data_IF_099415521921
#
_entry.id   IF_099415521921
#
_cell.length_a   1.000
_cell.length_b   1.000
_cell.length_c   1.000
_cell.angle_alpha   90.00
_cell.angle_beta   90.00
_cell.angle_gamma   90.00
#
_symmetry.space_group_name_H-M   'P 1'
#
loop_
_entity.id
_entity.type
_entity.pdbx_description
1 polymer ?
#
# COMPACT_ATOMS: atom_id res chain seq x y z
N UNK A 1 -5.29 -24.95 -57.22
CA UNK A 1 -4.59 -23.66 -57.03
C UNK A 1 -5.20 -22.80 -55.86
N UNK A 2 -5.27 -22.69 -54.58
CA UNK A 2 -4.76 -21.92 -54.08
C UNK A 2 -4.98 -20.47 -53.79
N UNK A 3 -5.95 -19.90 -53.06
CA UNK A 3 -5.51 -18.68 -52.35
C UNK A 3 -6.05 -18.28 -51.63
N UNK A 4 -5.19 -18.26 -50.22
CA UNK A 4 -5.52 -18.22 -48.52
C UNK A 4 -6.00 -16.41 -48.15
N UNK A 5 -7.40 -17.08 -47.21
CA UNK A 5 -7.91 -15.97 -46.95
C UNK A 5 -6.35 -16.06 -45.14
N UNK A 6 -6.11 -15.08 -45.44
CA UNK A 6 -4.87 -14.19 -43.93
C UNK A 6 -5.79 -13.30 -43.63
N UNK A 7 -6.24 -14.02 -42.09
CA UNK A 7 -7.14 -13.60 -41.25
C UNK A 7 -6.13 -12.58 -40.38
N UNK A 8 -6.04 -11.06 -40.54
CA UNK A 8 -5.61 -10.62 -39.54
C UNK A 8 -5.73 -10.71 -38.40
N UNK A 9 -5.38 -11.42 -37.51
CA UNK A 9 -5.24 -11.46 -36.15
C UNK A 9 -4.72 -10.07 -35.93
N UNK A 10 -5.28 -8.56 -34.95
CA UNK A 10 -5.26 -7.72 -34.81
C UNK A 10 -4.27 -7.87 -33.18
N UNK A 11 -3.43 -7.63 -33.02
CA UNK A 11 -2.46 -7.83 -32.08
C UNK A 11 -2.72 -6.40 -31.34
N UNK A 12 -3.70 -6.72 -30.38
CA UNK A 12 -3.82 -5.87 -29.04
C UNK A 12 -2.85 -5.80 -28.18
N UNK A 13 -2.24 -4.44 -28.07
CA UNK A 13 -1.05 -3.93 -27.29
C UNK A 13 -1.96 -4.60 -25.47
N UNK A 14 -0.55 -4.83 -25.04
CA UNK A 14 -0.64 -4.98 -23.43
C UNK A 14 -1.06 -3.73 -22.66
N UNK A 15 -0.60 -2.23 -23.31
CA UNK A 15 -1.24 -0.90 -22.51
C UNK A 15 -2.74 -0.85 -22.65
N UNK A 16 -3.22 -1.56 -23.55
CA UNK A 16 -4.44 -1.41 -23.90
C UNK A 16 -4.94 -2.37 -22.79
N UNK A 17 -4.93 -3.28 -22.84
CA UNK A 17 -5.66 -4.43 -21.19
C UNK A 17 -5.19 -3.75 -19.96
N UNK A 18 -4.29 -2.74 -19.34
CA UNK A 18 -4.17 -2.42 -18.67
C UNK A 18 -5.09 -0.50 -18.55
N UNK A 19 -5.31 -0.17 -19.80
CA UNK A 19 -6.22 0.82 -19.48
C UNK A 19 -7.76 0.20 -19.00
N UNK A 20 -7.76 -0.74 -19.67
CA UNK A 20 -9.54 -1.27 -20.16
C UNK A 20 -9.87 -2.20 -18.53
N UNK A 21 -9.12 -2.78 -17.82
CA UNK A 21 -8.36 -3.26 -16.25
C UNK A 21 -9.12 -1.83 -15.63
N UNK A 22 -8.41 -0.66 -15.75
CA UNK A 22 -8.07 0.06 -14.70
C UNK A 22 -10.01 1.13 -15.00
N UNK A 23 -10.35 0.81 -16.40
CA UNK A 23 -11.34 1.68 -17.03
C UNK A 23 -12.79 1.31 -16.33
N UNK A 24 -13.14 -0.56 -15.86
CA UNK A 24 -13.57 -0.79 -14.78
C UNK A 24 -14.19 -0.33 -13.62
N UNK A 25 -12.48 0.37 -13.14
CA UNK A 25 -12.52 1.20 -11.70
C UNK A 25 -14.00 2.20 -11.80
N UNK A 26 -14.31 2.89 -12.45
CA UNK A 26 -15.48 4.04 -12.48
C UNK A 26 -16.87 3.67 -12.48
N UNK A 27 -17.26 2.27 -12.86
CA UNK A 27 -18.57 2.01 -13.32
C UNK A 27 -18.63 1.29 -11.27
N UNK A 28 -18.37 0.71 -11.14
CA UNK A 28 -18.31 -0.26 -9.59
C UNK A 28 -18.63 1.11 -8.15
N UNK A 29 -17.64 2.30 -8.41
CA UNK A 29 -17.48 2.98 -7.39
C UNK A 29 -18.60 3.84 -7.54
N UNK A 30 -19.37 4.16 -8.42
CA UNK A 30 -20.89 4.99 -8.41
C UNK A 30 -21.88 4.34 -8.09
N UNK A 31 -22.08 3.36 -8.10
CA UNK A 31 -23.04 2.37 -7.57
C UNK A 31 -23.24 1.90 -5.79
N UNK A 32 -22.35 2.10 -5.14
CA UNK A 32 -22.42 1.92 -3.85
C UNK A 32 -22.12 3.17 -2.97
N UNK A 33 -22.25 4.44 -3.58
CA UNK A 33 -21.14 5.62 -2.69
C UNK A 33 -22.85 6.29 -2.53
N UNK A 34 -23.49 5.99 -3.29
CA UNK A 34 -25.53 7.06 -3.16
C UNK A 34 -26.13 6.21 -2.15
N UNK A 35 -25.97 4.74 -1.28
CA UNK A 35 -26.77 4.40 -0.66
C UNK A 35 -26.66 4.18 0.70
N UNK A 36 -25.21 4.70 1.22
CA UNK A 36 -24.92 4.01 2.60
C UNK A 36 -24.81 5.70 3.58
N UNK A 37 -25.83 6.67 3.79
CA UNK A 37 -25.52 7.61 4.64
C UNK A 37 -26.71 6.85 5.84
N UNK A 38 -26.40 6.05 6.77
CA UNK A 38 -26.95 5.57 8.00
C UNK A 38 -26.33 6.64 9.34
N UNK A 39 -27.23 7.02 10.16
CA UNK A 39 -26.82 7.86 11.41
C UNK A 39 -26.43 7.41 11.79
N UNK A 40 -25.04 7.13 12.90
CA UNK A 40 -24.75 7.05 13.76
C UNK A 40 -23.88 7.97 14.84
N UNK A 41 -24.45 8.34 16.47
CA UNK A 41 -23.85 9.68 17.02
C UNK A 41 -23.03 8.96 18.00
N UNK A 42 -22.47 9.86 19.09
CA UNK A 42 -21.09 10.12 19.57
C UNK A 42 -21.26 9.25 20.48
N UNK A 43 -20.68 8.03 20.85
CA UNK A 43 -20.18 7.73 22.01
C UNK A 43 -18.77 8.75 23.19
N UNK A 44 -18.98 9.18 24.05
CA UNK A 44 -18.40 9.81 24.75
C UNK A 44 -16.76 8.75 25.39
N UNK A 45 -15.47 8.76 24.88
CA UNK A 45 -14.38 8.45 25.57
C UNK A 45 -13.94 9.46 26.83
N UNK A 46 -13.92 8.27 27.92
CA UNK A 46 -13.33 9.10 29.52
C UNK A 46 -12.11 8.71 29.61
N UNK A 47 -11.52 9.22 30.21
CA UNK A 47 -10.32 8.17 30.62
C UNK A 47 -8.85 8.51 30.14
N UNK A 48 -7.68 9.43 30.01
CA UNK A 48 -7.23 9.55 31.32
C UNK A 48 -5.82 9.73 31.28
N UNK A 49 -5.26 10.92 31.68
CA UNK A 49 -3.84 10.92 31.04
C UNK A 49 -2.85 10.18 31.96
N UNK A 50 -1.47 9.70 31.08
CA UNK A 50 0.07 9.53 31.88
C UNK A 50 0.55 10.74 30.95
N UNK A 51 1.16 11.45 31.70
CA UNK A 51 2.32 12.56 30.72
C UNK A 51 3.61 11.67 31.10
N UNK A 52 4.12 10.67 30.65
CA UNK A 52 5.32 10.26 30.75
C UNK A 52 6.79 10.71 29.84
N UNK A 53 7.28 11.06 30.35
CA UNK A 53 9.23 10.99 30.20
C UNK A 53 9.31 11.39 28.57
N UNK A 54 9.58 12.41 28.53
CA UNK A 54 10.37 12.95 27.07
C UNK A 54 11.96 12.83 27.52
N UNK A 55 12.55 11.46 26.81
CA UNK A 55 13.76 11.35 26.88
C UNK A 55 14.36 10.00 26.28
N UNK A 56 15.06 10.45 26.31
CA UNK A 56 16.35 9.15 25.55
C UNK A 56 15.73 7.80 24.45
N UNK A 57 16.10 7.61 23.32
CA UNK A 57 16.58 6.26 22.24
C UNK A 57 14.17 5.63 22.66
N UNK A 58 14.23 5.49 21.63
CA UNK A 58 13.59 4.32 21.76
C UNK A 58 13.59 2.90 21.72
N UNK A 59 13.08 1.71 22.88
CA UNK A 59 13.14 0.76 23.50
C UNK A 59 13.51 0.01 22.24
N UNK A 60 14.69 -0.52 22.25
CA UNK A 60 15.07 -1.69 21.27
C UNK A 60 14.17 -2.43 20.65
N UNK A 61 13.39 -3.19 21.94
CA UNK A 61 12.61 -3.80 21.54
C UNK A 61 11.39 -4.01 21.40
N UNK A 62 10.96 -2.81 21.03
CA UNK A 62 10.36 -1.84 20.30
C UNK A 62 10.17 -1.50 19.02
N UNK A 63 10.94 -1.62 18.70
CA UNK A 63 11.52 -1.54 17.11
C UNK A 63 11.04 -2.20 16.06
N UNK A 64 10.94 -1.45 14.64
CA UNK A 64 10.10 -2.25 13.92
C UNK A 64 10.96 -1.97 12.74
N UNK A 65 11.09 -3.06 11.73
CA UNK A 65 12.14 -2.46 10.53
C UNK A 65 11.10 -2.29 9.57
N UNK A 66 11.51 -1.64 8.58
CA UNK A 66 10.62 -1.09 7.25
C UNK A 66 11.02 -1.72 6.03
N UNK A 67 9.93 -2.33 5.93
CA UNK A 67 9.81 -3.28 4.49
C UNK A 67 8.89 -2.88 3.23
N UNK A 68 9.72 -2.00 2.34
CA UNK A 68 9.24 -1.79 1.45
C UNK A 68 9.52 -3.05 0.04
N UNK A 69 8.59 -3.26 -0.57
CA UNK A 69 8.26 -3.97 -1.72
C UNK A 69 8.05 -2.86 -2.94
N UNK A 70 8.80 -2.93 -3.88
CA UNK A 70 9.01 -2.76 -4.93
C UNK A 70 9.31 -3.15 -6.34
N UNK A 71 9.13 -2.89 -7.71
CA UNK A 71 9.74 -2.92 -9.00
C UNK A 71 10.46 -2.17 -8.92
N UNK A 72 11.37 -2.67 -10.47
CA UNK A 72 11.90 -1.72 -11.34
C UNK A 72 11.82 -0.80 -12.55
N UNK A 73 10.67 -0.84 -12.16
CA UNK A 73 10.35 0.52 -13.28
C UNK A 73 10.09 1.92 -12.12
N UNK A 74 10.66 2.93 -13.31
CA UNK A 74 10.48 4.77 -13.31
C UNK A 74 9.52 4.93 -12.05
N UNK A 75 8.21 4.59 -12.01
CA UNK A 75 7.56 4.86 -11.25
C UNK A 75 6.94 4.36 -9.88
N UNK A 76 8.19 3.12 -9.42
CA UNK A 76 8.17 2.35 -8.61
C UNK A 76 9.02 3.03 -7.69
N UNK A 77 10.10 3.22 -8.64
CA UNK A 77 11.64 4.16 -7.96
C UNK A 77 11.46 5.87 -7.46
N UNK A 78 10.60 6.06 -8.56
CA UNK A 78 11.19 7.71 -7.49
C UNK A 78 10.09 7.64 -6.32
N UNK A 79 8.99 6.99 -6.17
CA UNK A 79 7.72 6.67 -5.07
C UNK A 79 8.71 6.11 -4.18
N UNK A 80 9.68 5.07 -4.13
CA UNK A 80 10.68 4.41 -3.54
C UNK A 80 11.70 5.57 -2.56
N UNK A 81 12.13 6.69 -3.51
CA UNK A 81 12.85 7.63 -2.96
C UNK A 81 12.31 8.45 -2.82
N UNK A 82 11.53 9.31 -2.76
CA UNK A 82 10.52 9.73 -1.54
C UNK A 82 10.49 9.15 -0.74
N UNK A 83 9.42 7.41 -0.63
CA UNK A 83 9.40 7.43 0.69
C UNK A 83 10.66 7.24 1.75
N UNK A 84 11.73 6.93 1.16
CA UNK A 84 12.95 6.60 1.45
C UNK A 84 13.93 8.00 2.38
N UNK A 85 13.39 8.98 1.71
CA UNK A 85 13.56 10.29 2.23
C UNK A 85 12.83 10.36 3.49
N UNK A 86 11.71 10.72 3.43
CA UNK A 86 10.86 10.55 4.39
C UNK A 86 10.62 9.53 5.86
N UNK A 87 11.27 8.45 5.70
CA UNK A 87 11.16 7.50 6.78
C UNK A 87 12.95 7.64 7.17
N UNK A 88 14.31 8.19 6.83
CA UNK A 88 15.05 8.59 7.61
C UNK A 88 14.83 9.82 8.21
N UNK A 89 14.05 11.55 7.40
CA UNK A 89 13.74 12.40 8.31
C UNK A 89 13.34 11.94 9.73
N UNK A 90 11.46 11.03 9.34
CA UNK A 90 11.05 10.50 10.92
C UNK A 90 11.41 9.62 11.55
N UNK A 91 12.51 8.50 11.30
CA UNK A 91 13.44 7.79 11.97
C UNK A 91 14.17 8.52 12.85
N UNK A 92 15.15 9.61 12.08
CA UNK A 92 15.39 10.66 13.60
C UNK A 92 14.83 11.51 14.61
N UNK A 93 13.56 11.43 14.47
CA UNK A 93 12.60 12.19 15.54
C UNK A 93 12.07 11.44 17.01
N UNK A 94 12.54 12.29 17.79
CA UNK A 94 11.77 11.74 18.80
C UNK A 94 10.22 11.10 18.61
N UNK A 95 9.83 9.95 19.80
CA UNK A 95 8.73 9.39 19.49
C UNK A 95 8.78 8.19 18.08
N UNK A 96 9.77 8.26 17.19
CA UNK A 96 9.98 6.89 16.63
C UNK A 96 10.45 5.39 16.65
N UNK A 97 9.78 4.83 16.96
CA UNK A 97 10.17 3.49 16.56
C UNK A 97 10.76 2.66 15.53
N UNK A 98 11.00 3.53 14.53
CA UNK A 98 11.65 3.15 13.07
C UNK A 98 12.67 2.41 12.81
N UNK A 99 13.51 1.19 13.16
CA UNK A 99 14.30 0.28 12.83
C UNK A 99 15.38 0.24 11.35
N UNK A 100 15.83 -0.52 11.26
CA UNK A 100 16.36 -0.49 9.72
C UNK A 100 15.23 -0.45 8.58
N UNK A 101 15.84 -0.75 7.80
CA UNK A 101 14.87 -0.07 6.31
C UNK A 101 15.43 -1.31 5.00
N UNK A 102 14.32 -2.33 4.79
CA UNK A 102 14.57 -2.83 3.03
C UNK A 102 14.05 -2.37 2.42
N UNK A 103 14.29 -1.83 1.37
CA UNK A 103 13.85 -2.06 -0.40
C UNK A 103 13.54 -3.26 -0.45
N UNK A 104 12.53 -4.26 -0.88
CA UNK A 104 12.61 -5.65 -1.55
C UNK A 104 12.44 -5.55 -3.01
N UNK A 105 13.57 -5.69 -3.77
CA UNK A 105 13.33 -5.42 -4.93
C UNK A 105 12.54 -6.76 -5.68
N UNK A 106 11.74 -6.95 -5.92
CA UNK A 106 11.25 -7.91 -7.17
C UNK A 106 10.94 -8.27 -8.01
N UNK A 107 12.05 -7.77 -8.83
CA UNK A 107 12.24 -7.66 -10.18
C UNK A 107 13.22 -8.49 -11.07
N UNK A 108 13.93 -9.55 -10.10
CA UNK A 108 15.09 -10.36 -10.01
C UNK A 108 16.66 -10.00 -10.60
N UNK A 109 16.44 -8.68 -10.60
CA UNK A 109 18.03 -7.93 -10.74
C UNK A 109 18.21 -6.59 -10.38
N UNK A 110 18.94 -6.11 -10.19
CA UNK A 110 19.72 -5.12 -9.44
C UNK A 110 19.30 -3.79 -10.48
N UNK A 111 19.20 -2.22 -9.74
CA UNK A 111 19.00 -1.61 -10.30
C UNK A 111 19.73 -0.20 -9.75
N UNK A 112 19.55 0.52 -10.26
CA UNK A 112 20.38 1.99 -9.61
C UNK A 112 20.24 2.48 -8.17
N UNK A 113 19.14 1.80 -8.00
CA UNK A 113 18.64 3.10 -6.28
C UNK A 113 19.22 1.95 -5.41
N UNK A 114 19.73 0.92 -5.27
CA UNK A 114 20.84 -0.11 -4.33
C UNK A 114 22.25 0.92 -3.99
N UNK A 115 22.33 2.05 -4.29
CA UNK A 115 23.47 2.38 -3.50
C UNK A 115 22.79 3.73 -2.73
N UNK A 116 21.64 4.20 -3.31
CA UNK A 116 21.27 5.40 -2.23
C UNK A 116 20.13 4.31 -1.28
N UNK A 117 19.24 2.95 -1.64
CA UNK A 117 18.18 2.60 -0.65
C UNK A 117 18.51 1.03 -0.16
N UNK A 118 18.81 0.79 0.80
CA UNK A 118 19.40 -0.29 1.54
C UNK A 118 18.19 -1.94 1.01
N UNK A 119 18.59 -2.56 -0.14
CA UNK A 119 17.62 -3.14 -1.03
C UNK A 119 18.11 -4.68 -1.13
N UNK A 120 17.34 -5.55 -0.99
CA UNK A 120 17.49 -7.33 -1.50
C UNK A 120 16.59 -7.21 -2.41
N UNK A 121 17.39 -7.93 -3.58
CA UNK A 121 16.76 -8.39 -4.60
C UNK A 121 16.59 -9.59 -4.59
N UNK A 122 15.10 -9.99 -4.86
CA UNK A 122 14.65 -11.05 -4.95
C UNK A 122 13.53 -11.74 -6.33
N UNK A 123 13.89 -12.75 -6.75
CA UNK A 123 13.21 -13.42 -7.92
C UNK A 123 11.39 -12.76 -8.03
N UNK A 124 11.05 -12.71 -9.39
CA UNK A 124 9.71 -12.71 -9.57
C UNK A 124 8.76 -13.93 -9.01
N UNK A 125 7.53 -13.77 -9.47
CA UNK A 125 6.91 -15.37 -9.74
C UNK A 125 7.66 -16.42 -11.14
N UNK A 126 7.36 -16.95 -11.37
CA UNK A 126 7.73 -17.81 -12.67
C UNK A 126 6.87 -16.97 -13.19
N UNK A 127 7.78 -17.25 -14.57
CA UNK A 127 6.68 -16.52 -15.81
C UNK A 127 5.42 -17.10 -16.03
N UNK A 128 4.54 -16.44 -16.31
CA UNK A 128 2.61 -16.17 -16.50
C UNK A 128 2.41 -16.94 -15.58
N UNK A 129 3.02 -17.18 -13.71
CA UNK A 129 1.95 -17.53 -12.49
C UNK A 129 1.49 -16.12 -12.17
N UNK A 130 2.02 -15.12 -12.29
CA UNK A 130 1.26 -13.85 -12.15
C UNK A 130 -0.35 -13.69 -12.81
N UNK A 131 -0.11 -14.00 -14.21
CA UNK A 131 -1.57 -13.85 -14.79
C UNK A 131 -1.59 -12.35 -15.14
N UNK A 132 -0.33 -11.91 -15.41
CA UNK A 132 -0.40 -10.06 -15.52
C UNK A 132 -0.97 -9.27 -14.36
N UNK A 133 -0.98 -10.02 -13.20
CA UNK A 133 -1.49 -9.23 -11.94
C UNK A 133 -0.50 -9.24 -11.46
N UNK A 134 0.52 -8.28 -11.32
CA UNK A 134 2.03 -7.96 -10.97
C UNK A 134 2.18 -8.16 -9.32
N UNK A 135 1.09 -7.32 -8.49
CA UNK A 135 1.10 -7.47 -6.94
C UNK A 135 1.05 -9.01 -6.50
N UNK A 136 1.20 -9.87 -7.24
CA UNK A 136 1.23 -11.56 -6.73
C UNK A 136 2.79 -11.66 -6.48
N UNK A 137 3.81 -10.69 -6.90
CA UNK A 137 4.86 -11.32 -6.69
C UNK A 137 4.95 -10.39 -5.42
N UNK A 138 4.41 -9.63 -4.60
CA UNK A 138 4.38 -9.15 -3.20
C UNK A 138 4.84 -10.12 -2.30
N UNK A 139 3.57 -11.33 -1.82
CA UNK A 139 3.52 -12.32 -1.03
C UNK A 139 4.84 -13.08 -1.28
N UNK A 140 5.38 -12.80 -2.76
CA UNK A 140 6.42 -14.22 -2.89
C UNK A 140 7.70 -13.31 -2.49
N UNK A 141 7.80 -12.55 -2.52
CA UNK A 141 9.06 -11.11 -2.09
C UNK A 141 9.24 -11.70 -1.04
N UNK A 142 7.87 -11.28 0.04
CA UNK A 142 8.43 -11.20 1.36
C UNK A 142 8.79 -12.96 1.96
N UNK A 143 7.68 -13.99 1.55
CA UNK A 143 8.60 -15.13 1.43
C UNK A 143 10.22 -15.11 1.47
N UNK A 144 11.13 -14.67 0.17
CA UNK A 144 12.13 -14.83 -0.02
C UNK A 144 12.95 -14.15 1.06
N UNK A 145 12.08 -12.56 1.24
CA UNK A 145 13.29 -11.81 2.46
C UNK A 145 13.10 -12.17 3.39
N UNK A 146 12.43 -12.78 4.05
CA UNK A 146 12.30 -13.28 5.19
C UNK A 146 12.73 -14.62 5.56
N UNK A 147 13.36 -15.17 4.10
CA UNK A 147 13.85 -16.53 4.65
C UNK A 147 15.72 -16.04 4.47
N UNK A 148 15.62 -14.89 3.41
CA UNK A 148 17.17 -14.34 3.69
C UNK A 148 17.69 -13.37 4.46
N UNK A 149 17.03 -12.36 4.73
CA UNK A 149 17.74 -10.87 5.31
C UNK A 149 17.83 -11.36 6.86
N UNK A 150 18.78 -10.55 7.49
CA UNK A 150 19.49 -10.74 8.56
C UNK A 150 17.90 -9.23 8.71
N UNK A 151 17.39 -9.26 9.53
CA UNK A 151 16.48 -8.52 10.65
C UNK A 151 16.53 -8.47 12.10
N UNK A 152 16.82 -7.58 12.65
CA UNK A 152 17.64 -7.24 13.97
C UNK A 152 16.24 -6.96 14.86
N UNK A 153 15.42 -5.93 14.16
CA UNK A 153 14.12 -5.69 14.73
C UNK A 153 13.35 -7.14 14.85
N UNK A 154 12.27 -7.09 16.39
CA UNK A 154 11.17 -7.86 16.01
C UNK A 154 9.94 -7.93 15.80
N UNK A 155 9.68 -6.32 14.98
CA UNK A 155 8.66 -5.87 14.55
C UNK A 155 8.73 -5.37 13.10
N UNK A 156 8.23 -5.62 12.00
CA UNK A 156 8.03 -5.79 10.88
C UNK A 156 6.72 -4.34 10.29
N UNK A 157 6.91 -3.43 9.80
CA UNK A 157 5.98 -2.24 8.89
C UNK A 157 6.31 -2.94 7.63
N UNK A 158 5.16 -3.60 7.02
CA UNK A 158 4.94 -3.78 5.80
C UNK A 158 4.97 -2.39 4.91
N UNK A 159 5.24 -1.82 4.12
CA UNK A 159 4.85 -0.50 3.68
C UNK A 159 4.93 -0.78 2.08
N UNK A 160 4.46 0.45 1.40
CA UNK A 160 4.18 0.73 -0.15
C UNK A 160 4.98 1.97 -0.99
N UNK A 161 5.37 1.99 -1.81
CA UNK A 161 6.15 3.23 -2.30
C UNK A 161 5.58 4.52 -2.23
N UNK A 162 3.82 4.83 -2.53
CA UNK A 162 3.16 5.90 -2.29
C UNK A 162 2.73 6.29 -0.87
N UNK A 163 3.54 5.63 0.08
CA UNK A 163 3.53 5.97 1.30
C UNK A 163 4.64 7.35 1.63
N UNK A 164 4.13 8.36 2.83
CA UNK A 164 4.83 9.10 2.71
C UNK A 164 4.80 9.68 4.44
N UNK A 165 5.66 9.48 5.16
CA UNK A 165 5.60 9.72 6.95
C UNK A 165 5.35 11.18 6.68
N UNK A 166 4.62 11.37 7.25
CA UNK A 166 3.92 13.02 7.78
C UNK A 166 4.32 12.86 9.34
N UNK A 167 4.65 11.82 10.08
CA UNK A 167 5.01 12.06 11.73
C UNK A 167 5.92 10.84 12.23
N UNK A 168 6.68 11.38 13.04
CA UNK A 168 7.42 10.05 13.95
C UNK A 168 6.23 8.70 14.44
N UNK A 169 6.70 7.68 13.43
CA UNK A 169 5.87 6.09 14.10
C UNK A 169 5.88 5.63 14.80
N UNK A 170 5.58 6.09 16.03
CA UNK A 170 5.87 4.84 17.18
C UNK A 170 5.48 3.39 16.68
N UNK A 171 6.23 2.42 17.13
CA UNK A 171 5.46 0.95 17.23
C UNK A 171 3.62 0.46 17.74
N UNK A 172 2.97 1.06 16.80
CA UNK A 172 1.25 0.73 17.28
C UNK A 172 1.12 -1.11 17.32
N UNK A 173 2.01 -1.54 16.97
CA UNK A 173 1.43 -3.50 17.56
C UNK A 173 1.55 -3.20 19.44
N UNK A 174 0.88 -4.37 19.41
CA UNK A 174 0.86 -4.12 21.22
C UNK A 174 1.30 -5.80 21.42
N UNK A 175 2.21 -6.27 21.90
CA UNK A 175 2.72 -7.76 21.97
C UNK A 175 2.62 -8.50 20.82
N UNK A 176 2.03 -9.34 21.11
CA UNK A 176 1.39 -10.64 19.19
C UNK A 176 0.13 -9.91 18.90
N UNK A 177 -0.29 -8.89 19.47
CA UNK A 177 -1.46 -8.24 18.07
C UNK A 177 -0.74 -7.25 17.49
N UNK A 178 -0.73 -7.60 16.18
CA UNK A 178 -0.39 -6.24 15.04
C UNK A 178 -1.07 -5.45 14.66
N UNK A 179 -1.07 -3.91 14.32
CA UNK A 179 -1.79 -2.97 14.23
C UNK A 179 -2.11 -2.98 12.67
N UNK A 180 -2.64 -2.55 12.22
CA UNK A 180 -3.30 -2.75 10.49
C UNK A 180 -4.57 -1.44 10.51
N UNK A 181 -4.26 -1.09 9.30
CA UNK A 181 -5.67 0.18 8.57
C UNK A 181 -6.81 -0.87 8.08
N UNK A 182 -7.60 -0.41 8.87
CA UNK A 182 -9.01 -1.15 7.98
C UNK A 182 -9.45 -0.19 6.92
N UNK A 183 -9.51 -1.33 5.80
CA UNK A 183 -10.00 -1.05 4.30
C UNK A 183 -11.68 -1.10 3.96
N UNK A 184 -12.04 -0.40 3.80
CA UNK A 184 -13.57 0.04 3.70
C UNK A 184 -14.21 -1.24 2.69
N UNK A 185 -13.49 -1.44 1.99
CA UNK A 185 -13.74 -2.56 0.99
C UNK A 185 -13.43 -3.77 0.98
N UNK A 186 -12.68 -4.10 1.74
CA UNK A 186 -12.38 -5.35 2.42
C UNK A 186 -13.47 -6.11 3.14
N UNK A 187 -14.24 -6.94 2.43
CA UNK A 187 -15.64 -6.64 3.63
C UNK A 187 -15.78 -8.64 3.67
N UNK A 188 -15.48 -9.50 4.74
CA UNK A 188 -15.46 -11.00 4.54
C UNK A 188 -16.59 -11.22 5.13
N UNK A 189 -17.64 -10.70 6.06
CA UNK A 189 -18.78 -11.06 5.80
C UNK A 189 -19.86 -10.85 4.68
N UNK A 190 -19.72 -9.56 3.56
CA UNK A 190 -20.32 -9.82 2.66
C UNK A 190 -19.49 -10.64 1.85
N UNK A 191 -18.79 -11.87 1.48
CA UNK A 191 -17.97 -12.03 0.69
C UNK A 191 -18.18 -13.59 1.12
N UNK A 192 -18.70 -14.02 2.30
CA UNK A 192 -18.84 -15.20 3.03
C UNK A 192 -18.78 -16.63 1.45
N UNK A 193 -19.72 -16.49 0.98
CA UNK A 193 -19.70 -17.66 0.01
C UNK A 193 -18.68 -17.64 -0.84
N UNK A 194 -17.77 -16.95 -1.47
CA UNK A 194 -16.07 -16.57 -2.08
C UNK A 194 -15.30 -17.30 -0.71
N UNK A 195 -15.21 -17.04 0.00
CA UNK A 195 -14.57 -16.60 0.88
C UNK A 195 -14.52 -18.37 2.00
N UNK A 196 -14.89 -18.79 1.78
CA UNK A 196 -15.37 -20.58 1.83
C UNK A 196 -14.40 -21.80 1.40
N UNK A 197 -14.40 -21.10 0.02
CA UNK A 197 -12.98 -21.52 -0.47
C UNK A 197 -11.87 -22.06 -0.04
N UNK A 198 -11.50 -20.49 1.13
CA UNK A 198 -10.01 -20.53 1.52
C UNK A 198 -10.24 -20.51 2.89
N UNK A 199 -11.25 -20.17 3.47
CA UNK A 199 -10.99 -20.35 4.93
C UNK A 199 -12.37 -21.15 5.19
N UNK A 200 -12.46 -22.34 5.64
CA UNK A 200 -13.28 -22.98 5.29
C UNK A 200 -13.96 -23.29 6.98
N UNK A 201 -14.88 -23.76 6.90
CA UNK A 201 -15.92 -23.53 7.99
C UNK A 201 -15.41 -24.27 9.64
N UNK A 202 -13.95 -24.96 9.19
CA UNK A 202 -13.82 -25.35 11.07
C UNK A 202 -12.77 -24.86 11.20
N UNK A 203 -12.30 -23.30 10.29
CA UNK A 203 -11.62 -22.58 10.90
C UNK A 203 -12.68 -21.45 11.97
N UNK A 204 -13.71 -21.46 11.43
CA UNK A 204 -14.84 -20.67 12.03
C UNK A 204 -15.39 -19.52 11.45
N UNK A 205 -16.33 -18.89 11.82
CA UNK A 205 -17.19 -17.72 11.43
C UNK A 205 -15.91 -16.79 10.15
N UNK A 206 -16.66 -16.44 9.41
CA UNK A 206 -15.57 -15.33 8.44
C UNK A 206 -15.26 -13.94 8.81
N UNK A 207 -16.26 -13.68 10.20
CA UNK A 207 -15.62 -12.33 11.08
C UNK A 207 -14.21 -12.66 11.49
N UNK A 208 -13.91 -13.52 11.37
CA UNK A 208 -12.22 -13.71 12.48
C UNK A 208 -11.65 -13.43 11.16
N UNK A 209 -11.81 -12.86 9.89
CA UNK A 209 -10.95 -12.54 8.67
C UNK A 209 -11.47 -10.89 9.31
N UNK A 210 -9.89 -10.70 9.66
CA UNK A 210 -9.61 -8.71 9.45
C UNK A 210 -10.66 -7.92 8.62
N UNK A 211 -10.81 -6.75 8.21
CA UNK A 211 -11.18 -6.19 7.10
C UNK A 211 -9.96 -5.37 6.69
N UNK A 212 -8.75 -6.15 6.47
CA UNK A 212 -7.72 -5.22 6.58
C UNK A 212 -7.08 -5.73 5.34
N UNK A 213 -5.79 -4.99 4.44
CA UNK A 213 -5.04 -5.50 3.56
C UNK A 213 -3.34 -5.28 4.40
N UNK A 214 -2.09 -6.00 3.63
CA UNK A 214 -1.09 -6.55 3.97
C UNK A 214 -0.05 -4.88 4.29
N UNK A 215 -0.76 -3.74 3.77
CA UNK A 215 0.00 -2.97 4.47
C UNK A 215 -0.85 -1.40 4.18
N UNK A 216 -0.70 -0.65 5.08
CA UNK A 216 0.11 -0.54 6.30
C UNK A 216 -0.01 -1.36 7.70
N UNK A 217 0.92 -2.06 7.92
CA UNK A 217 0.60 -3.25 8.99
C UNK A 217 2.06 -3.20 9.75
N UNK A 218 1.68 -2.94 11.01
CA UNK A 218 3.45 -3.53 12.03
C UNK A 218 3.01 -4.89 12.58
N UNK A 219 3.54 -6.28 12.27
CA UNK A 219 3.42 -7.24 12.86
C UNK A 219 4.86 -7.68 13.09
N UNK A 220 4.61 -8.58 14.49
CA UNK A 220 5.73 -9.29 15.02
C UNK A 220 6.55 -10.17 13.46
N UNK A 221 7.96 -10.48 13.24
CA UNK A 221 8.40 -11.20 12.16
C UNK A 221 7.95 -12.62 12.65
N UNK A 222 8.32 -13.14 13.52
CA UNK A 222 8.11 -14.57 13.56
C UNK A 222 6.12 -15.02 13.33
N UNK A 223 5.73 -13.80 13.29
CA UNK A 223 4.01 -14.09 12.80
C UNK A 223 4.12 -14.01 11.44
N UNK A 224 4.79 -12.99 10.73
CA UNK A 224 5.07 -13.23 9.57
C UNK A 224 5.27 -13.57 8.72
N UNK A 225 6.55 -14.87 9.13
CA UNK A 225 7.55 -15.88 8.50
C UNK A 225 6.45 -16.71 8.64
N UNK A 226 5.41 -16.97 9.29
CA UNK A 226 4.26 -18.16 9.38
C UNK A 226 3.25 -17.59 8.32
N UNK A 227 2.75 -16.89 8.13
CA UNK A 227 1.76 -16.04 7.70
C UNK A 227 1.90 -16.02 6.17
N UNK A 228 3.50 -15.36 5.36
CA UNK A 228 3.63 -15.37 4.19
C UNK A 228 3.59 -16.19 3.21
N UNK A 229 4.15 -17.71 3.83
CA UNK A 229 3.93 -18.83 2.86
C UNK A 229 2.55 -19.16 2.13
N UNK A 230 1.44 -19.17 3.56
CA UNK A 230 0.18 -19.38 2.89
C UNK A 230 -0.56 -17.45 2.37
N UNK A 231 0.11 -16.85 2.90
CA UNK A 231 -0.28 -15.76 2.24
C UNK A 231 -0.03 -16.01 0.49
N UNK A 232 0.89 -16.30 0.16
CA UNK A 232 1.46 -16.55 -1.56
C UNK A 232 0.32 -16.98 -1.92
N UNK A 233 0.25 -18.38 -1.01
CA UNK A 233 -0.77 -19.75 -1.69
C UNK A 233 -1.87 -19.57 -1.84
N UNK A 234 -2.36 -19.21 -0.63
CA UNK A 234 -4.25 -18.08 -1.37
C UNK A 234 -3.81 -17.38 -2.87
N UNK A 235 -2.91 -16.43 -2.45
CA UNK A 235 -3.23 -15.32 -3.49
C UNK A 235 -3.17 -15.87 -4.73
N UNK A 236 -2.22 -16.92 -4.96
CA UNK A 236 -2.10 -17.72 -6.10
C UNK A 236 -3.53 -18.54 -6.66
N UNK A 237 -4.07 -19.37 -5.45
CA UNK A 237 -5.06 -20.02 -4.95
C UNK A 237 -6.75 -18.85 -5.80
N UNK A 238 -6.48 -17.75 -5.68
CA UNK A 238 -7.45 -17.00 -5.62
C UNK A 238 -7.29 -16.55 -6.79
N UNK A 239 -6.30 -16.70 -7.60
CA UNK A 239 -6.05 -15.84 -8.82
C UNK A 239 -6.16 -17.28 -9.66
N UNK A 240 -6.15 -18.33 -9.16
CA UNK A 240 -6.91 -19.35 -9.96
C UNK A 240 -7.84 -19.71 -10.01
N UNK A 241 -8.98 -19.45 -8.82
CA UNK A 241 -10.23 -19.12 -9.27
C UNK A 241 -11.08 -18.12 -10.02
N UNK A 242 -11.84 -18.39 -11.23
CA UNK A 242 -12.26 -17.45 -11.83
C UNK A 242 -12.95 -16.85 -11.26
N UNK A 243 -13.90 -17.29 -9.93
CA UNK A 243 -15.30 -16.48 -9.39
C UNK A 243 -14.60 -15.85 -8.83
N UNK A 244 -13.22 -15.84 -8.15
CA UNK A 244 -12.69 -15.02 -6.86
C UNK A 244 -12.13 -14.20 -7.15
N UNK A 245 -11.65 -14.49 -8.55
CA UNK A 245 -10.45 -12.93 -9.25
C UNK A 245 -11.33 -12.29 -9.82
N UNK A 246 -12.86 -12.64 -10.74
CA UNK A 246 -13.87 -11.90 -11.25
C UNK A 246 -13.77 -10.73 -9.79
N UNK A 247 -14.40 -11.62 -8.60
CA UNK A 247 -14.49 -11.18 -7.29
C UNK A 247 -13.97 -9.86 -7.00
N UNK A 248 -12.75 -9.91 -6.44
CA UNK A 248 -11.67 -9.52 -5.37
C UNK A 248 -11.09 -8.50 -6.74
N UNK A 249 -10.45 -8.92 -7.89
CA UNK A 249 -9.75 -7.88 -8.61
C UNK A 249 -8.67 -7.62 -8.25
N UNK A 250 -8.36 -6.28 -8.33
CA UNK A 250 -7.14 -5.65 -7.66
C UNK A 250 -6.98 -5.89 -6.38
N UNK A 251 -7.72 -6.28 -5.69
CA UNK A 251 -7.77 -6.19 -3.78
C UNK A 251 -7.45 -7.86 -3.33
N UNK A 252 -7.74 -8.75 -4.49
CA UNK A 252 -7.31 -10.42 -4.15
C UNK A 252 -6.52 -10.53 -3.12
N UNK A 253 -4.91 -9.90 -3.62
CA UNK A 253 -3.75 -10.10 -3.09
C UNK A 253 -3.91 -9.67 -1.36
N UNK A 254 -4.78 -8.16 -0.96
CA UNK A 254 -4.94 -8.03 -0.03
C UNK A 254 -6.20 -8.81 0.93
N UNK A 255 -7.06 -9.52 0.39
CA UNK A 255 -8.21 -10.74 1.12
C UNK A 255 -7.18 -11.85 1.34
N UNK A 256 -6.14 -11.93 0.41
CA UNK A 256 -5.42 -13.31 0.38
C UNK A 256 -4.25 -13.10 1.87
N UNK A 257 -4.11 -12.15 2.14
CA UNK A 257 -3.72 -11.69 3.47
C UNK A 257 -4.11 -11.52 4.91
N UNK A 258 -5.65 -11.14 4.56
CA UNK A 258 -6.30 -11.21 5.45
C UNK A 258 -6.50 -12.93 5.82
N UNK A 259 -6.90 -13.18 5.00
CA UNK A 259 -7.47 -14.84 5.21
C UNK A 259 -6.52 -15.97 6.12
N UNK A 260 -4.89 -15.25 5.41
CA UNK A 260 -3.81 -16.30 5.64
C UNK A 260 -3.90 -15.88 6.90
N UNK A 261 -3.53 -14.71 7.47
CA UNK A 261 -3.68 -14.28 8.98
C UNK A 261 -4.50 -14.47 9.59
N UNK A 262 -5.97 -15.25 9.06
CA UNK A 262 -7.02 -15.42 10.16
C UNK A 262 -6.53 -17.03 10.10
N UNK A 263 -6.26 -17.73 9.30
CA UNK A 263 -5.94 -19.14 9.21
C UNK A 263 -5.21 -19.77 10.23
N UNK A 264 -4.15 -18.22 11.04
CA UNK A 264 -2.81 -18.73 11.69
C UNK A 264 -3.40 -18.45 12.92
N UNK A 265 -4.26 -17.43 12.93
CA UNK A 265 -5.50 -17.05 14.47
C UNK A 265 -4.65 -15.84 14.93
N UNK A 266 -3.96 -14.93 13.78
CA UNK A 266 -3.57 -13.53 13.89
C UNK A 266 -4.59 -12.53 13.45
N UNK A 267 -5.01 -11.96 14.71
CA UNK A 267 -5.95 -10.53 14.83
C UNK A 267 -5.40 -9.45 14.88
N UNK A 268 -5.88 -8.62 14.46
CA UNK A 268 -5.05 -6.93 14.14
C UNK A 268 -6.38 -5.97 15.07
N UNK A 269 -5.17 -5.32 16.05
CA UNK A 269 -5.36 -3.67 16.02
C UNK A 269 -5.73 -3.05 14.96
N UNK A 270 -7.13 -2.12 14.90
CA UNK A 270 -7.52 -1.62 13.55
C UNK A 270 -7.38 -0.05 13.77
N UNK A 271 -6.65 0.19 13.09
CA UNK A 271 -6.24 1.39 13.41
C UNK A 271 -6.56 2.38 12.17
N UNK A 272 -7.17 3.58 12.22
CA UNK A 272 -7.79 4.30 11.58
C UNK A 272 -6.83 5.44 11.44
N UNK A 273 -6.21 6.09 12.38
CA UNK A 273 -4.95 7.38 12.50
C UNK A 273 -4.10 6.41 11.66
N UNK A 274 -3.90 5.35 11.20
CA UNK A 274 -2.32 4.51 10.63
C UNK A 274 -2.18 5.43 9.55
N UNK A 275 -2.92 5.48 8.37
CA UNK A 275 -2.64 6.48 7.48
C UNK A 275 -4.38 7.37 7.01
N UNK A 276 -3.79 8.17 5.96
CA UNK A 276 -5.40 8.81 5.39
C UNK A 276 -4.69 8.78 4.12
N UNK A 277 -5.64 8.89 3.03
CA UNK A 277 -6.10 8.32 1.91
C UNK A 277 -6.53 10.40 0.89
N UNK A 278 -5.72 10.93 0.84
CA UNK A 278 -6.07 12.24 -0.21
C UNK A 278 -6.71 11.83 -1.60
N UNK A 279 -8.01 12.90 -2.20
CA UNK A 279 -8.32 13.47 -1.72
C UNK A 279 -9.44 13.66 -0.40
N UNK A 280 -9.56 11.92 -0.15
CA UNK A 280 -10.79 11.91 0.61
C UNK A 280 -10.81 12.03 1.97
N UNK A 281 -9.73 12.22 2.51
CA UNK A 281 -9.06 12.19 4.18
C UNK A 281 -8.75 13.97 3.92
N UNK A 282 -8.98 14.70 4.69
CA UNK A 282 -8.96 16.18 4.51
C UNK A 282 -7.79 16.95 5.20
N UNK A 283 -7.57 16.28 6.47
CA UNK A 283 -6.47 16.33 7.24
C UNK A 283 -5.18 15.65 7.65
N UNK A 284 -4.40 16.01 8.09
CA UNK A 284 -3.01 15.04 8.45
C UNK A 284 -2.88 15.25 9.79
N UNK A 285 -3.71 15.55 10.88
CA UNK A 285 -4.18 16.11 12.41
C UNK A 285 -3.34 15.34 12.98
N UNK A 286 -4.21 13.74 12.82
CA UNK A 286 -4.02 12.87 13.66
C UNK A 286 -3.61 11.23 12.63
N UNK A 287 -2.51 11.60 11.78
CA UNK A 287 -1.98 10.02 11.32
C UNK A 287 -0.21 10.64 11.07
N UNK A 288 -0.43 9.08 10.84
CA UNK A 288 1.42 8.88 10.27
C UNK A 288 1.87 8.48 9.11
N UNK A 289 0.95 8.50 8.36
CA UNK A 289 0.91 8.22 6.71
C UNK A 289 0.32 8.84 5.96
N UNK A 290 0.53 9.21 4.54
CA UNK A 290 -0.04 9.60 3.49
C UNK A 290 -0.10 8.83 2.74
N UNK A 291 -1.12 8.09 2.28
CA UNK A 291 -0.83 7.25 1.13
C UNK A 291 -1.41 7.66 -0.05
N UNK A 292 -0.81 8.24 -0.90
CA UNK A 292 -1.16 9.04 -2.60
C UNK A 292 -2.15 8.37 -3.38
N UNK A 293 -2.62 7.30 -3.43
CA UNK A 293 -2.81 6.43 -4.19
C UNK A 293 -4.23 7.02 -5.69
N UNK A 294 -4.61 8.09 -4.78
CA UNK A 294 -5.95 8.70 -5.76
C UNK A 294 -5.09 10.10 -6.75
N UNK A 295 -5.79 10.08 -7.73
CA UNK A 295 -5.40 11.32 -8.60
C UNK A 295 -6.14 12.27 -7.51
N UNK A 296 -5.66 13.53 -7.07
CA UNK A 296 -5.63 14.67 -6.41
C UNK A 296 -6.52 15.75 -7.80
N UNK A 297 -7.28 15.89 -8.02
CA UNK A 297 -7.68 16.70 -9.78
C UNK A 297 -8.26 18.09 -8.80
N UNK A 298 -8.33 19.12 -9.65
CA UNK A 298 -9.08 20.38 -9.08
C UNK A 298 -8.98 21.34 -9.85
N UNK A 299 -10.14 21.73 -9.63
CA UNK A 299 -9.94 23.26 -10.41
C UNK A 299 -9.03 24.60 -9.47
N UNK A 300 -8.78 25.87 -10.34
CA UNK A 300 -8.19 26.63 -9.71
C UNK A 300 -9.31 27.21 -8.76
N UNK A 301 -10.58 26.85 -8.36
CA UNK A 301 -11.51 27.55 -7.29
C UNK A 301 -11.12 26.94 -6.21
N UNK A 302 -10.55 25.78 -5.94
CA UNK A 302 -10.67 24.27 -4.96
C UNK A 302 -11.06 23.41 -5.25
N UNK A 303 -12.06 23.42 -6.54
CA UNK A 303 -13.35 22.37 -6.14
C UNK A 303 -12.85 20.93 -6.92
N UNK A 304 -13.15 19.99 -6.74
CA UNK A 304 -12.72 18.56 -7.04
C UNK A 304 -13.18 17.82 -7.85
N UNK A 305 -12.47 17.74 -9.17
CA UNK A 305 -13.59 17.03 -10.26
C UNK A 305 -12.52 15.53 -10.40
N UNK A 306 -13.59 15.08 -9.98
CA UNK A 306 -14.08 13.50 -9.88
C UNK A 306 -14.28 13.41 -11.81
N UNK A 307 -13.12 12.29 -12.22
CA UNK A 307 -13.10 11.50 -13.32
C UNK A 307 -12.60 12.57 -14.42
N UNK A 308 -11.99 13.47 -13.68
CA UNK A 308 -11.76 14.25 -15.13
C UNK A 308 -10.19 14.85 -14.86
N UNK A 309 -9.59 14.88 -15.90
CA UNK A 309 -8.49 15.77 -15.47
C UNK A 309 -8.73 17.37 -14.89
N UNK A 310 -8.16 17.72 -13.94
CA UNK A 310 -8.20 18.83 -13.21
C UNK A 310 -7.54 19.96 -13.60
N UNK A 311 -7.89 21.30 -13.95
CA UNK A 311 -6.69 22.73 -14.04
C UNK A 311 -5.46 22.26 -13.09
N UNK A 312 -5.84 22.24 -12.22
CA UNK A 312 -4.54 21.72 -11.22
C UNK A 312 -4.79 20.05 -10.82
N UNK A 313 -3.51 19.41 -10.57
CA UNK A 313 -3.60 17.86 -10.83
C UNK A 313 -2.14 17.83 -10.13
N UNK A 314 -2.37 16.90 -9.10
CA UNK A 314 -1.23 15.87 -8.67
C UNK A 314 -1.84 14.47 -8.98
N UNK A 315 -1.34 13.99 -9.48
CA UNK A 315 -1.53 12.56 -9.48
C UNK A 315 -0.06 11.26 -10.22
N UNK A 316 0.37 10.49 -9.03
CA UNK A 316 1.13 9.50 -9.70
C UNK A 316 1.20 9.35 -10.81
N UNK A 317 0.14 8.71 -11.15
CA UNK A 317 0.08 7.95 -12.55
C UNK A 317 0.31 9.02 -14.02
N UNK A 318 0.93 10.12 -13.80
CA UNK A 318 1.06 11.25 -14.45
C UNK A 318 2.20 11.20 -14.91
N UNK A 319 3.14 10.38 -13.84
CA UNK A 319 4.99 10.35 -13.81
C UNK A 319 5.20 8.58 -13.46
N UNK A 320 4.56 8.21 -14.80
CA UNK A 320 5.10 6.65 -15.21
C UNK A 320 6.76 6.32 -15.71
N UNK A 321 6.54 7.33 -16.60
CA UNK A 321 8.05 6.95 -17.57
C UNK A 321 9.22 8.24 -17.02
N UNK A 322 8.68 8.78 -16.15
CA UNK A 322 9.83 9.99 -15.05
C UNK A 322 9.28 10.23 -14.22
N UNK A 323 10.27 10.37 -12.92
CA UNK A 323 9.68 11.24 -12.28
C UNK A 323 9.32 12.68 -12.16
N UNK A 324 8.37 13.09 -11.41
CA UNK A 324 7.86 14.44 -10.97
C UNK A 324 8.91 15.33 -11.03
N UNK A 325 8.45 16.64 -11.61
CA UNK A 325 9.55 17.49 -11.78
C UNK A 325 9.80 18.65 -10.36
N UNK A 326 10.63 18.48 -10.37
CA UNK A 326 10.79 19.86 -8.72
C UNK A 326 10.00 20.91 -9.15
N UNK A 327 9.87 21.38 -7.59
CA UNK A 327 8.95 22.21 -7.42
C UNK A 327 7.75 22.12 -8.50
N UNK A 328 6.69 21.24 -7.67
CA UNK A 328 5.28 20.86 -8.46
C UNK A 328 4.37 22.47 -7.62
N UNK A 329 3.96 23.12 -8.41
CA UNK A 329 2.58 23.98 -8.33
C UNK A 329 1.86 23.49 -7.10
N UNK A 330 1.46 24.60 -6.30
CA UNK A 330 0.96 23.93 -4.87
C UNK A 330 -0.69 24.38 -5.38
N UNK A 331 -1.49 23.17 -4.49
CA UNK A 331 -2.53 23.46 -4.71
C UNK A 331 -3.27 24.55 -4.87
N UNK A 332 -4.39 24.95 -5.54
CA UNK A 332 -5.72 26.29 -5.25
C UNK A 332 -5.64 26.25 -3.86
N UNK A 333 -6.13 27.72 -3.76
CA UNK A 333 -7.23 28.16 -1.97
C UNK A 333 -7.84 27.21 -1.95
N UNK A 334 -8.63 26.46 -1.15
CA UNK A 334 -9.48 25.72 -0.67
C UNK A 334 -9.32 24.43 -1.10
N UNK A 335 -8.30 23.65 -1.72
CA UNK A 335 -7.75 22.58 -1.73
C UNK A 335 -7.41 22.26 -0.32
N UNK A 336 -7.88 20.39 0.23
CA UNK A 336 -7.71 20.18 1.70
C UNK A 336 -6.24 19.99 1.87
N UNK A 337 -6.42 20.07 2.99
CA UNK A 337 -4.67 20.25 3.82
C UNK A 337 -4.11 19.31 3.22
N UNK A 338 -4.60 17.70 3.26
CA UNK A 338 -4.00 16.74 3.05
C UNK A 338 -3.39 17.04 1.78
N UNK A 339 -3.68 17.04 0.82
CA UNK A 339 -3.54 17.35 -0.61
C UNK A 339 -2.43 18.47 -0.49
N UNK A 340 -2.44 19.81 0.19
CA UNK A 340 -1.52 20.87 0.19
C UNK A 340 0.20 20.38 0.99
N UNK A 341 -0.90 19.63 1.82
CA UNK A 341 0.54 18.44 2.86
C UNK A 341 1.18 17.41 1.77
N UNK A 342 0.71 16.28 1.42
CA UNK A 342 1.27 15.70 0.27
C UNK A 342 2.33 16.45 -0.91
N UNK A 343 1.72 17.24 -1.43
CA UNK A 343 2.72 18.01 -2.61
C UNK A 343 3.38 18.82 -2.21
N UNK A 344 3.25 19.89 -0.46
CA UNK A 344 4.88 20.18 -0.37
C UNK A 344 5.93 19.07 0.12
N UNK A 345 5.68 17.90 0.96
CA UNK A 345 6.39 17.24 0.90
C UNK A 345 7.11 16.17 -0.16
N UNK A 346 6.33 15.98 -1.36
CA UNK A 346 7.04 15.69 -2.45
C UNK A 346 7.98 17.09 -3.11
N UNK A 347 7.58 18.36 -2.94
CA UNK A 347 8.60 18.85 -3.42
C UNK A 347 9.61 19.27 -2.30
N UNK A 348 9.35 18.94 -1.39
CA UNK A 348 10.74 19.30 -0.14
C UNK A 348 11.70 18.05 -0.54
N UNK A 349 11.13 16.33 -0.36
CA UNK A 349 11.88 15.29 -0.92
C UNK A 349 12.65 15.88 -1.70
N UNK A 350 11.81 15.98 -3.62
CA UNK A 350 12.63 16.24 -4.56
C UNK A 350 13.70 17.23 -4.93
N UNK A 351 13.40 18.02 -3.75
CA UNK A 351 14.51 19.39 -3.32
C UNK A 351 15.76 18.71 -2.76
N UNK A 352 15.47 17.78 -1.87
CA UNK A 352 17.02 17.45 -1.22
C UNK A 352 17.46 16.45 -1.70
N UNK A 353 16.65 15.19 -2.66
CA UNK A 353 17.21 14.13 -2.98
C UNK A 353 18.66 14.41 -4.12
N UNK A 354 19.32 14.05 -4.36
CA UNK A 354 20.55 14.23 -5.25
C UNK A 354 20.32 13.32 -6.31
N UNK A 355 20.66 14.17 -7.65
CA UNK A 355 20.18 13.52 -8.91
C UNK A 355 18.97 13.32 -9.05
N UNK A 356 17.93 14.14 -8.74
CA UNK A 356 16.25 13.66 -8.88
C UNK A 356 15.77 14.09 -10.51
N UNK A 357 16.77 14.70 -11.22
CA UNK A 357 16.50 15.63 -12.76
C UNK A 357 17.64 14.04 -13.37
N UNK A 358 18.64 13.62 -12.94
CA UNK A 358 19.26 12.08 -13.95
C UNK A 358 18.04 10.85 -14.18
N UNK A 359 17.34 11.08 -13.70
CA UNK A 359 16.37 10.00 -14.24
C UNK A 359 15.19 10.45 -14.65
N UNK A 360 15.61 10.96 -15.67
CA UNK A 360 14.58 11.98 -17.00
C UNK A 360 14.70 11.39 -17.92
#
# INVERSE_FOLDING_TARGET
>A
MMSGRKNAAGRTSPWLLILISVGCFFATYNFLTMHGRGRDGPRKFLGGGDRGSYGSGSDPAKRFHVALTATDALYSQWQSRIMHYWYKEMRGRPGSDMGGFTRILHSGKPDGLMDEIPTMVVDPLPEGKDKGYIVLNRPWAFVQWLQNAKIDEEYILMAEPDHVFVKPLPNLAHGDEPAAFPFFYIKPTENEKILRKFFPEEKGPVSKIDPIGNSPVIIKKAQLEKIAPTWMNVSLKMKEDQETDKAFGWVLEMYAYAVASALHGVHHSLRKDFMIQPPWDLKTDNTFIIHYTYGCDYTMKGQLTYGKIGEWRFDKRSYLQSPPPRNLSLPPPGVPESVVTLVKMVNEATANIPGWEDDR
#
